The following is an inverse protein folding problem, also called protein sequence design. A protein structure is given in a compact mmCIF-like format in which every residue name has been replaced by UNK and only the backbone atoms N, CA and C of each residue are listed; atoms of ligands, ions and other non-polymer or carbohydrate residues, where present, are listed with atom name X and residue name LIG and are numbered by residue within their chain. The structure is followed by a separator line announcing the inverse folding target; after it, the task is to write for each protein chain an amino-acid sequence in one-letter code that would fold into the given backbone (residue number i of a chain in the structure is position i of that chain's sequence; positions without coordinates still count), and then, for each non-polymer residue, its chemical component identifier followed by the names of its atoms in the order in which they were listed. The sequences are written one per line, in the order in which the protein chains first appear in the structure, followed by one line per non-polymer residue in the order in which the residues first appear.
data_IF_418429500455
#
_entry.id   IF_418429500455
#
_cell.length_a   1.000
_cell.length_b   1.000
_cell.length_c   1.000
_cell.angle_alpha   90.00
_cell.angle_beta   90.00
_cell.angle_gamma   90.00
#
_symmetry.space_group_name_H-M   'P 1'
#
loop_
_entity.id
_entity.type
_entity.pdbx_description
1 polymer ?
#
# COMPACT_ATOMS: atom_id res chain seq x y z
N UNK A 1 -6.85 11.97 3.28
CA UNK A 1 -7.20 11.97 3.86
C UNK A 1 -6.71 10.44 4.80
N UNK A 2 -7.21 9.61 3.96
CA UNK A 2 -6.53 8.33 4.56
C UNK A 2 -4.93 7.90 4.26
N UNK A 3 -4.43 8.44 3.53
CA UNK A 3 -2.97 8.65 3.73
C UNK A 3 -1.93 9.31 4.74
N UNK A 4 -2.69 10.58 5.87
CA UNK A 4 -2.54 10.67 6.96
C UNK A 4 -2.51 10.11 8.22
N UNK A 5 -4.54 8.77 7.54
CA UNK A 5 -4.44 8.14 8.71
C UNK A 5 -3.46 6.35 8.81
N UNK A 6 -2.66 6.40 7.78
CA UNK A 6 -1.63 5.71 7.59
C UNK A 6 -0.41 5.75 8.33
N UNK A 7 -0.08 7.06 8.91
CA UNK A 7 0.75 7.59 9.72
C UNK A 7 0.72 7.95 10.57
N UNK A 8 1.59 7.54 12.04
CA UNK A 8 1.55 7.90 13.55
C UNK A 8 2.81 8.19 13.53
N UNK A 9 2.76 9.18 14.76
CA UNK A 9 4.63 9.34 15.89
C UNK A 9 4.76 7.91 16.11
N UNK A 10 6.00 6.66 15.88
CA UNK A 10 6.17 6.25 16.58
C UNK A 10 5.84 4.52 16.32
N UNK A 11 5.06 4.84 14.56
CA UNK A 11 4.38 3.94 13.97
C UNK A 11 5.45 2.81 13.08
N UNK A 12 5.07 2.08 12.21
CA UNK A 12 6.14 0.94 12.01
C UNK A 12 5.89 -0.63 12.89
N UNK A 13 7.21 -1.08 12.80
CA UNK A 13 7.49 -2.48 13.02
C UNK A 13 6.32 -3.41 12.09
N UNK A 14 6.27 -4.42 12.92
CA UNK A 14 5.47 -5.62 12.01
C UNK A 14 4.04 -5.22 12.08
N UNK A 15 2.43 -5.64 11.36
CA UNK A 15 1.29 -5.87 11.48
C UNK A 15 1.06 -6.53 12.66
N UNK A 16 0.12 -6.17 13.68
CA UNK A 16 -0.63 -7.44 14.11
C UNK A 16 -1.58 -8.38 13.79
N UNK A 17 -1.71 -9.14 14.70
CA UNK A 17 -2.90 -10.01 14.57
C UNK A 17 -3.42 -10.19 13.41
N UNK A 18 -4.65 -10.37 13.05
CA UNK A 18 -4.85 -10.94 11.54
C UNK A 18 -4.71 -10.46 10.35
N UNK A 19 -3.99 -8.79 10.38
CA UNK A 19 -3.53 -8.60 9.14
C UNK A 19 -2.36 -9.19 8.69
N UNK A 20 -1.47 -9.24 9.87
CA UNK A 20 -0.34 -10.07 9.49
C UNK A 20 -0.24 -11.43 8.92
N UNK A 21 -1.67 -12.38 9.70
CA UNK A 21 -1.98 -13.76 8.97
C UNK A 21 -2.03 -13.76 8.09
N UNK A 22 -3.05 -12.76 7.30
CA UNK A 22 -3.63 -12.67 5.94
C UNK A 22 -1.90 -12.11 4.76
N UNK A 23 -1.46 -11.27 5.29
CA UNK A 23 -0.21 -10.71 4.01
C UNK A 23 0.32 -12.17 4.67
N UNK A 24 0.71 -13.19 5.05
CA UNK A 24 1.76 -14.29 5.25
C UNK A 24 0.98 -15.32 4.07
N UNK A 25 -0.48 -15.23 4.76
CA UNK A 25 -1.23 -16.62 3.28
C UNK A 25 -1.43 -15.72 2.04
N UNK A 26 -1.13 -14.94 2.07
CA UNK A 26 -1.00 -14.10 0.40
C UNK A 26 0.01 -13.71 -0.19
N UNK A 27 0.95 -13.31 0.77
CA UNK A 27 2.35 -12.98 -0.44
C UNK A 27 3.17 -14.55 0.54
N UNK A 28 3.00 -15.27 1.32
CA UNK A 28 4.17 -15.81 1.77
C UNK A 28 4.75 -15.10 3.58
N UNK A 29 5.43 -14.47 2.86
CA UNK A 29 6.11 -13.58 4.20
C UNK A 29 5.63 -12.17 4.20
N UNK A 30 5.96 -11.16 5.64
CA UNK A 30 5.80 -10.05 5.80
C UNK A 30 6.88 -9.49 4.85
N UNK A 31 8.19 -9.91 4.74
CA UNK A 31 8.81 -9.68 3.90
C UNK A 31 8.73 -9.67 2.35
N UNK A 32 8.19 -10.42 1.61
CA UNK A 32 7.89 -11.29 0.63
C UNK A 32 7.17 -9.38 0.10
N UNK A 33 5.62 -8.92 1.18
CA UNK A 33 5.11 -8.13 0.83
C UNK A 33 5.59 -6.63 1.06
N UNK A 34 6.31 -6.48 1.78
CA UNK A 34 7.77 -5.56 1.47
C UNK A 34 8.05 -5.26 0.23
N UNK A 35 8.73 -6.48 0.11
CA UNK A 35 9.86 -6.32 -1.24
C UNK A 35 8.87 -6.34 -2.31
N UNK A 36 7.25 -6.27 -2.48
CA UNK A 36 6.78 -6.18 -3.40
C UNK A 36 5.90 -5.04 -3.73
N UNK A 37 5.46 -4.34 -2.13
CA UNK A 37 5.18 -2.92 -2.35
C UNK A 37 6.06 -2.03 -2.54
N UNK A 38 7.86 -2.26 -1.94
CA UNK A 38 8.59 -1.22 -2.76
C UNK A 38 9.00 -1.29 -3.94
N UNK A 39 8.81 -2.72 -4.14
CA UNK A 39 8.82 -2.50 -6.16
C UNK A 39 7.65 -2.11 -6.66
N UNK A 40 6.47 -2.39 -6.19
CA UNK A 40 5.27 -1.26 -7.09
C UNK A 40 5.86 -0.04 -6.88
N UNK A 41 6.17 0.52 -5.98
CA UNK A 41 6.35 1.85 -5.79
C UNK A 41 7.74 3.02 -6.74
N UNK A 42 9.13 1.62 -6.83
CA UNK A 42 9.88 1.60 -7.38
C UNK A 42 9.53 2.10 -8.90
N UNK A 43 8.63 0.91 -9.49
CA UNK A 43 8.01 0.75 -11.03
C UNK A 43 6.95 1.99 -11.29
N UNK A 44 6.37 2.94 -10.27
CA UNK A 44 5.86 3.95 -10.74
C UNK A 44 6.37 5.36 -11.44
N UNK A 45 6.42 5.55 -12.79
CA UNK A 45 6.67 6.59 -13.53
C UNK A 45 5.20 7.72 -13.19
N UNK A 46 5.97 8.89 -12.51
CA UNK A 46 5.13 9.77 -12.62
C UNK A 46 4.49 9.87 -11.47
N UNK A 47 3.42 11.04 -11.19
CA UNK A 47 2.33 10.79 -9.74
C UNK A 47 1.42 9.79 -9.82
N UNK A 48 1.30 9.10 -8.68
CA UNK A 48 0.33 8.48 -8.28
C UNK A 48 0.32 7.91 -6.68
N UNK A 49 0.35 6.43 -6.81
CA UNK A 49 -0.20 5.84 -5.58
C UNK A 49 0.10 4.43 -5.63
N UNK A 50 1.01 3.70 -4.49
CA UNK A 50 1.01 2.29 -3.96
C UNK A 50 -0.23 1.91 -3.00
N UNK A 51 -0.72 0.96 -3.29
CA UNK A 51 -1.73 1.00 -2.37
C UNK A 51 -1.68 -1.07 -1.46
N UNK A 52 -1.91 -1.17 -0.33
CA UNK A 52 -2.20 -2.51 -0.13
C UNK A 52 -3.74 -2.76 0.03
N UNK A 53 -4.50 -3.46 -0.75
CA UNK A 53 -5.86 -4.10 -0.63
C UNK A 53 -6.38 -4.66 -0.82
N UNK A 54 -7.71 -5.11 -0.22
CA UNK A 54 -8.65 -6.37 0.08
C UNK A 54 -9.15 -6.36 -1.33
N UNK A 55 -9.02 -7.28 -2.49
CA UNK A 55 -9.86 -7.82 -3.45
C UNK A 55 -10.84 -8.17 -3.38
N UNK A 56 -12.14 -8.34 -2.69
CA UNK A 56 -13.34 -8.49 -1.92
C UNK A 56 -13.35 -10.10 -2.50
N UNK A 57 -13.76 -9.70 -3.72
CA UNK A 57 -14.46 -11.41 -4.44
C UNK A 57 -13.34 -12.51 -4.25
N UNK A 58 -12.20 -12.25 -3.99
CA UNK A 58 -10.81 -12.93 -3.55
C UNK A 58 -10.80 -13.33 -2.40
N UNK A 59 -11.41 -12.29 -1.84
CA UNK A 59 -10.85 -12.21 -0.16
C UNK A 59 -9.33 -12.10 0.09
N UNK A 60 -8.48 -11.79 -1.07
CA UNK A 60 -7.01 -11.63 -0.57
C UNK A 60 -7.03 -10.44 -0.88
N UNK A 61 -5.31 -9.87 -0.46
CA UNK A 61 -4.63 -9.38 -0.29
C UNK A 61 -3.87 -8.60 -1.54
N UNK A 62 -4.17 -7.65 -1.98
CA UNK A 62 -2.84 -7.15 -2.88
C UNK A 62 -2.11 -5.78 -2.96
N UNK A 63 -1.03 -5.98 -3.88
CA UNK A 63 -0.57 -4.85 -3.67
C UNK A 63 -0.97 -4.08 -5.37
N UNK A 64 -1.59 -2.84 -5.33
CA UNK A 64 -1.90 -1.86 -6.59
C UNK A 64 -1.15 -1.01 -6.75
N UNK A 65 -1.01 -0.39 -7.78
CA UNK A 65 -0.67 0.98 -8.21
C UNK A 65 -1.49 1.93 -8.63
N UNK A 66 -1.96 3.04 -8.94
CA UNK A 66 -2.54 3.69 -9.41
C UNK A 66 -1.82 5.54 -9.64
N UNK A 67 -2.07 5.86 -11.09
CA UNK A 67 -1.90 6.80 -11.61
C UNK A 67 -2.65 8.36 -11.20
N UNK A 68 -2.05 9.28 -10.59
CA UNK A 68 -2.79 10.55 -10.36
C UNK A 68 -3.81 10.37 -9.45
N UNK A 69 -5.02 10.79 -9.34
CA UNK A 69 -6.09 10.39 -8.28
C UNK A 69 -7.01 9.29 -7.97
N UNK A 70 -6.64 8.29 -9.14
CA UNK A 70 -6.97 7.57 -9.15
C UNK A 70 -7.18 6.29 -7.93
N UNK A 71 -8.39 5.90 -7.51
CA UNK A 71 -8.51 5.14 -6.17
C UNK A 71 -8.93 3.77 -6.06
N UNK A 72 -8.38 3.06 -5.26
CA UNK A 72 -8.80 0.89 -5.21
C UNK A 72 -10.52 1.43 -5.36
N UNK A 73 -10.95 1.84 -4.87
CA UNK A 73 -12.39 2.26 -4.80
C UNK A 73 -13.38 1.85 -5.84
N UNK A 74 -13.19 2.53 -7.07
CA UNK A 74 -13.22 2.77 -8.34
C UNK A 74 -13.09 1.21 -8.96
N UNK A 75 -12.26 0.44 -7.95
CA UNK A 75 -12.45 -1.00 -8.61
C UNK A 75 -12.98 -2.52 -7.72
N UNK A 76 -13.96 -1.80 -6.87
CA UNK A 76 -14.49 -2.33 -5.96
C UNK A 76 -13.07 -3.09 -4.89
N UNK A 77 -12.06 -2.49 -5.06
CA UNK A 77 -11.09 -3.08 -3.56
C UNK A 77 -11.42 -2.12 -2.50
N UNK A 78 -10.96 -2.77 -0.78
CA UNK A 78 -10.83 -1.76 0.13
C UNK A 78 -9.27 -1.40 -0.03
N UNK A 79 -9.29 -0.10 0.37
CA UNK A 79 -7.55 0.10 0.40
C UNK A 79 -7.35 -0.16 2.01
N UNK A 80 -6.46 -0.63 2.31
CA UNK A 80 -5.73 -0.75 3.91
C UNK A 80 -4.75 0.15 3.85
N UNK A 81 -3.72 0.15 3.15
CA UNK A 81 -2.85 1.37 3.12
C UNK A 81 -2.74 1.78 2.17
N UNK A 82 -1.64 3.05 2.23
CA UNK A 82 -1.12 4.04 0.73
C UNK A 82 -0.11 4.56 1.05
N UNK A 83 0.63 4.61 0.38
CA UNK A 83 2.14 5.73 0.06
C UNK A 83 1.91 6.33 -1.29
N UNK A 84 1.90 7.51 -1.00
CA UNK A 84 1.97 8.99 -1.83
C UNK A 84 3.12 8.71 -2.92
N UNK A 85 3.03 8.51 -3.88
CA UNK A 85 4.44 8.65 -4.47
C UNK A 85 4.17 10.38 -5.57
N UNK A 86 3.40 10.91 -5.14
CA UNK A 86 4.05 12.15 -5.91
C UNK A 86 5.06 13.02 -5.64
N UNK A 87 5.45 13.75 -6.72
CA UNK A 87 6.86 14.16 -6.77
C UNK A 87 7.21 15.28 -5.33
N UNK A 88 6.09 15.92 -5.08
CA UNK A 88 5.91 16.53 -4.46
C UNK A 88 6.11 15.86 -2.71
N UNK A 89 5.66 14.82 -2.72
CA UNK A 89 5.77 14.15 -1.58
C UNK A 89 7.41 13.75 -0.75
N UNK A 90 8.65 14.24 -1.95
CA UNK A 90 9.60 13.57 -1.39
C UNK A 90 10.43 14.40 -1.63
N UNK A 91 10.35 15.55 -2.58
CA UNK A 91 11.33 16.82 -2.88
C UNK A 91 11.92 17.57 -2.48
N UNK A 92 11.39 17.84 -0.94
CA UNK A 92 12.13 18.86 -0.42
C UNK A 92 13.19 18.21 0.99
N UNK A 93 12.93 16.65 1.60
CA UNK A 93 13.60 15.80 2.30
C UNK A 93 14.76 15.19 1.29
N UNK A 94 14.74 14.83 0.32
CA UNK A 94 15.62 14.25 -0.39
C UNK A 94 16.49 15.28 -1.27
#
# INVERSE_FOLDING_TARGET
HFFWESMQPEGGGLPEGGVLQQIEKDFGSFTNFREEFIRSALQLLGSGWVWLVLKRNERKLSVVHTRNAISPLAFGDIPIISLDLWEHAYYLDY
#
